data_IF_594236158171
#
_entry.id   IF_594236158171
#
_cell.length_a   1.000
_cell.length_b   1.000
_cell.length_c   1.000
_cell.angle_alpha   90.00
_cell.angle_beta   90.00
_cell.angle_gamma   90.00
#
_symmetry.space_group_name_H-M   'P 1'
#
loop_
_entity.id
_entity.type
_entity.pdbx_description
1 polymer ?
#
# COMPACT_ATOMS: atom_id res chain seq x y z
N UNK A 1 14.50 5.85 18.77
CA UNK A 1 14.50 6.48 17.52
C UNK A 1 13.29 6.30 16.42
N UNK A 2 13.20 5.24 16.45
CA UNK A 2 12.30 4.53 15.61
C UNK A 2 10.71 5.33 16.22
N UNK A 3 10.17 5.31 17.08
CA UNK A 3 9.19 6.18 17.81
C UNK A 3 9.48 7.49 17.69
N UNK A 4 10.39 8.15 17.21
CA UNK A 4 10.21 9.58 16.60
C UNK A 4 10.12 9.84 15.55
N UNK A 5 10.40 9.30 14.76
CA UNK A 5 10.08 8.75 13.57
C UNK A 5 8.40 8.86 13.09
N UNK A 6 8.00 7.72 14.26
CA UNK A 6 6.48 7.28 13.75
C UNK A 6 5.35 8.50 13.94
N UNK A 7 5.88 9.41 15.37
CA UNK A 7 5.12 10.36 14.99
C UNK A 7 4.83 11.23 13.87
N UNK A 8 5.60 11.92 13.20
CA UNK A 8 5.52 12.52 11.82
C UNK A 8 4.88 11.68 11.22
N UNK A 9 5.20 10.47 11.04
CA UNK A 9 4.32 9.32 10.32
C UNK A 9 2.73 9.45 10.44
N UNK A 10 2.37 9.27 11.19
CA UNK A 10 1.01 9.41 11.73
C UNK A 10 0.32 11.13 11.57
N UNK A 11 1.27 11.88 11.59
CA UNK A 11 0.96 13.12 11.43
C UNK A 11 0.41 14.03 10.34
N UNK A 12 1.67 13.62 9.24
CA UNK A 12 1.58 14.31 7.97
C UNK A 12 0.80 13.87 6.76
N UNK A 13 0.45 12.61 6.95
CA UNK A 13 -0.38 12.30 5.95
C UNK A 13 -1.53 12.26 5.88
N UNK A 14 -2.13 13.15 6.93
CA UNK A 14 -3.72 13.43 6.85
C UNK A 14 -3.88 14.50 6.35
N UNK A 15 -3.03 15.87 6.18
CA UNK A 15 -3.43 16.30 5.45
C UNK A 15 -2.88 16.65 4.37
N UNK A 16 -2.44 16.07 4.07
CA UNK A 16 -1.55 15.68 2.48
C UNK A 16 -2.72 14.23 1.65
N UNK A 17 -3.17 13.64 2.48
CA UNK A 17 -3.98 12.69 1.39
C UNK A 17 -5.37 13.50 1.42
N UNK A 18 -5.92 14.74 2.15
CA UNK A 18 -7.04 15.52 2.09
C UNK A 18 -6.60 16.32 0.92
N UNK A 19 -6.16 16.86 0.51
CA UNK A 19 -5.67 17.23 -0.67
C UNK A 19 -5.42 16.64 -2.29
N UNK A 20 -4.33 15.31 -2.08
CA UNK A 20 -3.70 15.01 -3.43
C UNK A 20 -4.48 13.59 -3.93
N UNK A 21 -6.07 13.20 -2.92
CA UNK A 21 -6.30 11.89 -3.55
C UNK A 21 -5.77 11.28 -2.55
N UNK A 22 -6.68 9.89 -2.06
CA UNK A 22 -5.83 8.94 -1.54
C UNK A 22 -5.00 7.71 -2.25
N UNK A 23 -4.75 7.41 -3.53
CA UNK A 23 -4.32 6.77 -4.36
C UNK A 23 -3.08 6.69 -4.59
N UNK A 24 -2.78 8.41 -5.25
CA UNK A 24 -1.37 8.79 -6.06
C UNK A 24 -0.41 8.43 -4.80
N UNK A 25 -1.01 9.18 -3.10
CA UNK A 25 -0.09 9.25 -1.98
C UNK A 25 0.34 7.65 -1.63
N UNK A 26 -0.65 6.67 -1.75
CA UNK A 26 -0.14 5.45 -1.41
C UNK A 26 0.79 4.55 -2.03
N UNK A 27 0.60 5.26 -3.68
CA UNK A 27 1.34 5.00 -4.49
C UNK A 27 2.50 5.52 -4.83
N UNK A 28 3.13 6.49 -4.87
CA UNK A 28 3.91 7.68 -4.43
C UNK A 28 4.62 6.94 -3.38
N UNK A 29 4.81 6.89 -2.19
CA UNK A 29 4.88 5.98 -0.73
C UNK A 29 5.58 5.34 -1.32
N UNK A 30 4.84 4.12 -1.52
CA UNK A 30 5.31 2.67 -1.83
C UNK A 30 6.60 2.38 -2.66
N UNK A 31 6.26 3.51 -4.09
CA UNK A 31 7.29 3.75 -5.27
C UNK A 31 8.59 4.20 -4.74
N UNK A 32 8.66 5.34 -4.10
CA UNK A 32 9.57 6.03 -3.40
C UNK A 32 10.32 5.12 -2.49
N UNK A 33 9.54 4.07 -1.48
CA UNK A 33 10.21 3.69 -0.49
C UNK A 33 10.66 2.33 -1.14
N UNK A 34 10.26 1.76 -2.26
CA UNK A 34 11.18 0.52 -3.42
C UNK A 34 12.10 1.50 -3.73
N UNK A 35 12.33 2.55 -4.04
CA UNK A 35 13.44 3.28 -4.96
C UNK A 35 14.37 3.40 -3.46
N UNK A 36 14.57 4.07 -2.78
CA UNK A 36 14.93 3.79 -1.59
C UNK A 36 15.21 2.84 -1.08
N UNK A 37 15.15 2.02 -1.52
CA UNK A 37 15.88 0.71 -0.57
C UNK A 37 16.56 0.13 -1.71
N UNK A 38 16.44 0.17 -2.87
CA UNK A 38 17.12 -0.24 -4.35
C UNK A 38 18.47 0.82 -4.43
N UNK A 39 18.56 1.84 -3.63
CA UNK A 39 19.54 3.56 -3.42
C UNK A 39 20.27 2.48 -2.51
N UNK A 40 19.38 2.08 -1.02
CA UNK A 40 20.45 1.71 -0.55
C UNK A 40 21.05 0.13 -0.65
N UNK A 41 20.34 -0.52 -1.25
CA UNK A 41 21.39 -1.47 -2.08
C UNK A 41 22.36 -1.34 -2.81
N UNK A 42 22.27 -0.17 -3.86
CA UNK A 42 24.10 -0.26 -4.41
C UNK A 42 25.06 0.90 -3.83
N UNK A 43 24.53 1.28 -2.80
CA UNK A 43 25.31 1.86 -1.64
C UNK A 43 26.09 0.92 -1.04
N UNK A 44 25.15 -0.11 -0.46
CA UNK A 44 26.17 -1.20 -0.02
C UNK A 44 27.39 -1.67 -0.77
N UNK A 45 27.40 -2.34 -2.39
CA UNK A 45 27.99 -2.21 -3.16
C UNK A 45 29.30 -1.67 -3.79
N UNK A 46 29.14 -0.04 -3.47
CA UNK A 46 30.20 0.62 -3.59
C UNK A 46 30.61 1.26 -2.34
N UNK A 47 32.23 1.86 -2.40
CA UNK A 47 32.84 2.18 -1.36
C UNK A 47 32.64 3.46 -0.27
N UNK A 48 31.48 4.28 -0.68
CA UNK A 48 30.94 4.99 0.06
C UNK A 48 30.22 4.81 0.74
N UNK A 49 30.10 3.96 1.30
CA UNK A 49 29.32 3.32 2.49
C UNK A 49 29.90 4.09 4.00
N UNK A 50 28.76 5.20 4.31
CA UNK A 50 29.00 5.65 5.41
C UNK A 50 27.34 5.70 6.24
N UNK A 51 27.95 4.86 7.74
CA UNK A 51 26.58 4.84 8.35
C UNK A 51 25.33 5.49 8.70
N UNK A 52 26.09 7.03 8.57
CA UNK A 52 25.03 7.86 8.64
C UNK A 52 23.71 7.74 7.55
N UNK A 53 24.35 7.65 6.65
CA UNK A 53 23.53 8.10 5.27
C UNK A 53 22.68 6.62 5.20
N UNK A 54 23.02 5.62 5.32
CA UNK A 54 22.40 4.58 5.08
C UNK A 54 21.12 4.27 6.37
N UNK A 55 21.63 4.87 7.57
CA UNK A 55 20.88 5.13 8.71
C UNK A 55 19.65 6.10 8.15
N UNK A 56 19.95 7.11 7.79
CA UNK A 56 19.01 8.35 6.85
C UNK A 56 17.93 7.76 6.22
N UNK A 57 18.67 6.74 5.09
CA UNK A 57 18.11 6.25 4.15
C UNK A 57 16.50 5.17 4.44
N UNK A 58 17.02 4.09 5.69
CA UNK A 58 16.21 3.56 5.78
C UNK A 58 15.34 4.28 7.02
N UNK A 59 15.52 5.47 7.56
CA UNK A 59 14.50 5.86 7.93
C UNK A 59 13.13 6.83 7.43
N UNK A 60 13.90 6.78 6.82
CA UNK A 60 13.19 7.58 5.67
C UNK A 60 12.49 6.70 5.19
N UNK A 61 12.81 5.65 4.50
CA UNK A 61 12.07 4.33 4.01
C UNK A 61 11.03 3.81 5.22
N UNK A 62 11.37 4.03 6.08
CA UNK A 62 10.27 3.57 7.71
C UNK A 62 9.59 4.49 7.41
N UNK A 63 9.77 5.62 7.43
CA UNK A 63 8.02 6.89 7.36
C UNK A 63 7.30 6.96 6.08
N UNK A 64 7.81 6.32 5.19
CA UNK A 64 7.14 6.29 3.86
C UNK A 64 6.19 4.66 3.86
N UNK A 65 6.56 3.53 4.52
CA UNK A 65 5.80 2.37 4.87
C UNK A 65 4.81 2.62 5.78
N UNK A 66 5.47 3.30 6.51
CA UNK A 66 4.41 3.49 7.86
C UNK A 66 3.14 4.61 7.83
N UNK A 67 3.42 5.66 6.67
CA UNK A 67 2.82 6.40 6.29
C UNK A 67 1.71 5.46 5.69
N UNK A 68 1.97 4.74 4.10
CA UNK A 68 1.40 4.39 3.56
C UNK A 68 -0.24 3.07 4.12
N UNK A 69 1.03 2.25 4.95
CA UNK A 69 0.35 1.53 6.09
C UNK A 69 -0.81 2.10 6.72
N UNK A 70 -0.84 3.16 7.57
CA UNK A 70 -1.67 3.74 8.28
C UNK A 70 -2.86 4.56 7.39
N UNK A 71 -2.59 4.66 6.31
CA UNK A 71 -3.33 5.13 4.79
C UNK A 71 -4.79 4.23 4.64
N UNK A 72 -3.62 2.71 4.35
CA UNK A 72 -4.70 1.88 3.93
C UNK A 72 -5.28 1.20 4.75
N UNK A 73 -4.49 0.88 6.30
CA UNK A 73 -5.19 0.72 7.36
C UNK A 73 -6.73 1.26 7.81
N UNK A 74 -6.36 2.88 7.70
CA UNK A 74 -7.61 3.60 8.11
C UNK A 74 -8.83 3.73 7.16
N UNK A 75 -8.51 3.71 5.52
CA UNK A 75 -9.68 3.23 4.53
C UNK A 75 -10.03 1.87 3.83
N UNK A 76 -9.46 1.04 4.21
CA UNK A 76 -9.67 -0.44 4.11
C UNK A 76 -11.00 -0.70 4.84
N UNK A 77 -11.28 -0.25 5.98
CA UNK A 77 -12.68 -0.15 6.63
C UNK A 77 -13.95 1.01 5.79
N UNK A 78 -13.53 1.85 5.32
CA UNK A 78 -14.65 2.55 4.67
C UNK A 78 -15.18 2.19 3.07
N UNK A 79 -14.15 1.41 2.93
CA UNK A 79 -14.66 0.50 1.40
C UNK A 79 -16.09 -0.36 1.47
N UNK A 80 -15.87 -0.63 2.86
CA UNK A 80 -16.47 -2.10 3.31
C UNK A 80 -18.16 -1.59 4.52
N UNK A 81 -19.30 -2.32 3.39
CA UNK A 81 -20.23 -2.15 4.17
C UNK A 81 -20.17 -2.31 5.47
N UNK A 82 -20.94 -1.91 6.65
CA UNK A 82 -20.14 -2.30 8.32
C UNK A 82 -20.64 -3.99 8.54
N UNK A 83 -21.59 -4.80 7.70
CA UNK A 83 -21.67 -6.36 8.02
C UNK A 83 -19.93 -6.58 7.82
N UNK A 84 -19.22 -6.49 6.55
CA UNK A 84 -18.61 -7.19 6.27
C UNK A 84 -17.23 -6.25 6.53
N UNK A 85 -17.16 -5.13 7.16
CA UNK A 85 -15.94 -4.50 7.77
C UNK A 85 -14.80 -5.21 8.66
N UNK A 86 -15.50 -6.33 9.60
CA UNK A 86 -14.76 -6.93 10.53
C UNK A 86 -14.00 -7.89 9.74
N UNK A 87 -14.56 -8.42 8.73
CA UNK A 87 -13.98 -9.80 8.10
C UNK A 87 -13.24 -9.35 7.22
N UNK A 88 -13.31 -8.33 6.51
CA UNK A 88 -12.33 -7.28 5.43
C UNK A 88 -11.72 -7.26 6.08
N UNK A 89 -11.50 -6.00 7.20
CA UNK A 89 -9.98 -5.70 8.38
C UNK A 89 -9.11 -7.09 8.51
N UNK A 90 -9.97 -8.22 9.27
CA UNK A 90 -9.26 -9.21 9.41
C UNK A 90 -8.16 -10.12 8.59
N UNK A 91 -8.99 -10.23 7.36
CA UNK A 91 -8.25 -10.76 5.80
C UNK A 91 -6.96 -9.80 5.68
N UNK A 92 -7.25 -8.41 5.93
CA UNK A 92 -6.21 -7.58 5.49
C UNK A 92 -4.95 -7.58 6.53
N UNK A 93 -5.68 -7.77 7.69
CA UNK A 93 -4.92 -8.01 8.92
C UNK A 93 -3.66 -9.05 8.57
N UNK A 94 -4.26 -10.10 8.31
CA UNK A 94 -4.05 -11.45 8.38
C UNK A 94 -3.03 -11.63 6.90
N UNK A 95 -3.47 -10.84 5.99
CA UNK A 95 -2.75 -10.95 4.80
C UNK A 95 -0.86 -10.16 4.71
N UNK A 96 -1.29 -8.51 6.21
CA UNK A 96 -0.14 -8.06 6.56
C UNK A 96 1.07 -8.72 7.33
N UNK A 97 0.16 -9.60 8.17
CA UNK A 97 1.13 -10.34 9.47
C UNK A 97 1.77 -11.56 8.30
N UNK A 98 1.08 -11.73 7.63
CA UNK A 98 1.64 -13.34 6.77
C UNK A 98 3.02 -12.14 6.03
N UNK A 99 3.27 -11.37 5.61
CA UNK A 99 4.61 -10.44 4.86
C UNK A 99 5.02 -9.74 5.87
N UNK A 100 4.98 -9.65 7.47
CA UNK A 100 5.68 -9.23 8.59
C UNK A 100 6.81 -10.84 8.60
N UNK A 101 6.10 -11.52 9.05
CA UNK A 101 6.72 -13.06 9.35
C UNK A 101 7.58 -13.34 7.88
N UNK A 102 7.60 -13.05 6.71
CA UNK A 102 8.68 -13.28 5.97
C UNK A 102 9.87 -13.13 6.10
N UNK A 103 10.54 -11.97 6.27
CA UNK A 103 11.83 -11.16 6.43
C UNK A 103 12.70 -12.16 7.16
N UNK A 104 12.26 -12.86 8.72
CA UNK A 104 13.64 -13.47 9.05
C UNK A 104 13.87 -14.72 8.55
N UNK A 105 12.55 -15.78 7.58
CA UNK A 105 12.92 -16.59 6.79
C UNK A 105 14.14 -16.31 5.90
N UNK A 106 13.45 -15.33 4.70
CA UNK A 106 14.67 -14.82 3.95
C UNK A 106 16.00 -14.64 4.60
N UNK A 107 15.96 -13.58 5.33
CA UNK A 107 17.72 -13.92 5.86
C UNK A 107 18.56 -14.91 6.20
N UNK A 108 17.57 -16.19 6.33
CA UNK A 108 18.04 -17.86 6.83
C UNK A 108 18.93 -18.28 5.55
N UNK A 109 18.23 -17.87 4.38
CA UNK A 109 18.52 -18.67 3.14
C UNK A 109 19.19 -17.32 1.69
N UNK A 110 18.82 -16.39 1.98
CA UNK A 110 19.31 -15.37 1.17
C UNK A 110 20.38 -14.17 1.81
N UNK A 111 21.50 -13.40 1.37
CA UNK A 111 22.40 -12.96 1.46
C UNK A 111 21.39 -11.19 1.99
N UNK A 112 22.15 -10.28 2.94
CA UNK A 112 21.50 -9.17 2.84
C UNK A 112 21.26 -8.29 1.96
N UNK A 113 21.48 -8.33 1.50
CA UNK A 113 21.38 -7.58 -0.55
C UNK A 113 20.85 -8.38 -1.39
N UNK A 114 20.50 -9.23 -1.40
CA UNK A 114 19.74 -10.29 -2.29
C UNK A 114 18.17 -10.04 -1.89
N UNK A 115 18.14 -10.17 -0.61
CA UNK A 115 16.31 -9.77 0.71
C UNK A 115 16.54 -8.39 0.11
N UNK A 116 17.07 -7.61 0.82
CA UNK A 116 17.28 -5.97 0.20
C UNK A 116 16.76 -5.84 -1.45
N UNK A 117 16.96 -6.57 -2.38
CA UNK A 117 16.78 -6.43 -3.75
C UNK A 117 14.89 -6.81 -3.72
N UNK A 118 14.88 -8.21 -3.56
CA UNK A 118 13.62 -8.82 -3.48
C UNK A 118 12.61 -7.98 -2.42
N UNK A 119 13.06 -7.60 -1.38
CA UNK A 119 12.04 -6.25 -0.73
C UNK A 119 11.86 -5.00 -1.58
N UNK A 120 12.90 -4.58 -2.47
CA UNK A 120 12.54 -3.05 -3.07
C UNK A 120 11.97 -3.07 -4.07
N UNK A 121 11.94 -4.51 -5.11
CA UNK A 121 11.57 -4.53 -6.16
C UNK A 121 10.09 -4.73 -5.70
N UNK A 122 9.66 -6.09 -5.35
CA UNK A 122 8.28 -6.04 -4.37
C UNK A 122 7.40 -4.86 -3.80
N UNK A 123 8.05 -3.79 -3.33
CA UNK A 123 7.78 -2.34 -2.93
C UNK A 123 7.22 -1.41 -4.34
N UNK A 124 8.13 -1.45 -5.35
CA UNK A 124 7.75 -0.97 -6.40
C UNK A 124 6.79 -1.18 -7.74
N UNK A 125 6.13 -2.71 -7.18
CA UNK A 125 5.74 -3.65 -8.38
C UNK A 125 4.55 -3.38 -6.82
N UNK A 126 4.73 -3.45 -6.03
CA UNK A 126 3.19 -3.05 -5.25
C UNK A 126 2.61 -1.62 -5.40
N UNK A 127 3.82 -0.69 -5.12
CA UNK A 127 3.19 0.67 -5.66
C UNK A 127 2.49 0.97 -7.57
N UNK A 128 3.11 0.24 -8.13
CA UNK A 128 2.59 0.02 -9.65
C UNK A 128 0.91 -0.70 -9.49
N UNK A 129 1.42 -1.73 -8.65
CA UNK A 129 -0.38 -2.41 -8.57
C UNK A 129 -1.24 -1.47 -7.80
N UNK A 130 -0.91 -0.72 -7.17
CA UNK A 130 -1.87 0.56 -6.46
C UNK A 130 -1.74 1.67 -7.87
N UNK A 131 -1.20 1.92 -8.82
CA UNK A 131 -1.56 2.61 -9.52
C UNK A 131 -2.56 1.80 -10.61
N UNK A 132 -2.59 0.57 -10.81
CA UNK A 132 -3.46 -0.14 -11.53
C UNK A 132 -4.57 -0.52 -11.28
N UNK A 133 -4.92 -0.02 -9.73
CA UNK A 133 -6.08 -0.29 -9.18
C UNK A 133 -7.51 0.98 -9.47
N UNK A 134 -8.38 0.34 -10.52
CA UNK A 134 -8.98 1.71 -10.72
C UNK A 134 -9.31 2.40 -9.26
N UNK A 135 -9.36 4.02 -9.79
CA UNK A 135 -9.82 4.75 -8.41
C UNK A 135 -11.20 4.27 -8.06
N UNK A 136 -10.75 4.24 -6.64
CA UNK A 136 -11.95 3.95 -5.65
C UNK A 136 -12.66 4.96 -5.14
N UNK A 137 -12.23 6.69 -5.59
CA UNK A 137 -12.13 7.85 -5.14
C UNK A 137 -13.74 8.12 -5.40
N UNK A 138 -14.86 8.48 -4.52
CA UNK A 138 -16.10 9.11 -5.32
C UNK A 138 -17.36 8.37 -5.43
N UNK A 139 -17.06 7.07 -4.85
CA UNK A 139 -18.29 5.79 -4.96
C UNK A 139 -19.09 6.36 -3.65
N UNK A 140 -20.16 6.77 -3.72
CA UNK A 140 -21.10 7.00 -2.13
C UNK A 140 -20.63 5.49 -1.40
N UNK A 141 -20.99 6.22 -0.03
CA UNK A 141 -20.49 4.65 1.14
C UNK A 141 -21.19 3.81 0.62
N UNK A 142 -21.63 2.54 0.55
CA UNK A 142 -22.08 1.27 0.87
C UNK A 142 -22.81 1.57 1.79
N UNK A 143 -23.92 2.22 2.31
CA UNK A 143 -24.25 1.94 3.85
C UNK A 143 -24.79 0.59 4.15
N UNK A 144 -25.65 -0.12 3.13
CA UNK A 144 -26.03 -1.44 3.53
C UNK A 144 -25.49 -2.11 1.92
N UNK A 145 -25.20 -4.05 2.30
CA UNK A 145 -25.07 -4.92 1.64
C UNK A 145 -26.35 -5.02 -0.23
N UNK A 146 -27.56 -4.51 0.54
CA UNK A 146 -28.52 -4.27 -0.71
C UNK A 146 -27.92 -2.96 -1.69
N UNK A 147 -27.08 -2.11 -1.43
CA UNK A 147 -26.91 -1.09 -2.74
C UNK A 147 -25.62 -1.66 -3.03
N UNK A 148 -25.23 -2.35 -2.08
CA UNK A 148 -24.01 -3.03 -3.47
C UNK A 148 -24.85 -4.23 -4.27
N UNK A 149 -25.70 -5.15 -3.78
CA UNK A 149 -26.38 -5.88 -4.60
C UNK A 149 -27.23 -4.89 -6.11
N UNK A 150 -27.81 -3.97 -5.82
CA UNK A 150 -28.46 -2.86 -6.98
C UNK A 150 -27.05 -2.36 -7.83
N UNK A 151 -25.80 -1.70 -7.42
CA UNK A 151 -25.31 -1.37 -8.26
C UNK A 151 -24.39 -2.82 -8.85
N UNK A 152 -24.29 -4.02 -8.74
CA UNK A 152 -24.08 -5.09 -9.41
C UNK A 152 -25.17 -5.55 -10.01
N UNK A 153 -26.48 -5.00 -9.75
CA UNK A 153 -27.53 -5.54 -10.92
C UNK A 153 -27.78 -4.63 -11.82
N UNK A 154 -27.64 -3.03 -12.04
CA UNK A 154 -27.86 -2.17 -12.94
C UNK A 154 -26.23 -2.13 -13.63
N UNK A 155 -25.40 -2.68 -13.40
CA UNK A 155 -24.07 -3.14 -14.33
C UNK A 155 -24.63 -4.41 -14.85
N UNK A 156 -24.99 -5.49 -14.71
CA UNK A 156 -25.29 -6.25 -15.56
C UNK A 156 -26.32 -6.12 -16.25
N UNK A 157 -27.24 -5.13 -15.97
CA UNK A 157 -28.55 -4.58 -16.95
C UNK A 157 -28.10 -4.15 -18.05
N UNK A 158 -27.25 -3.08 -17.30
CA UNK A 158 -26.66 -2.12 -18.47
C UNK A 158 -25.83 -2.88 -19.61
N UNK A 159 -24.87 -3.93 -19.22
CA UNK A 159 -24.18 -5.13 -20.06
C UNK A 159 -24.58 -5.72 -21.11
N UNK A 160 -25.98 -6.19 -20.36
CA UNK A 160 -26.66 -7.30 -20.95
C UNK A 160 -27.18 -6.32 -22.19
N UNK A 161 -27.60 -4.93 -21.60
CA UNK A 161 -28.63 -4.28 -23.07
C UNK A 161 -27.54 -3.61 -24.20
N UNK A 162 -26.28 -3.68 -23.76
CA UNK A 162 -25.12 -3.24 -24.73
C UNK A 162 -24.62 -4.64 -25.69
N UNK A 163 -24.88 -5.59 -25.13
CA UNK A 163 -24.48 -7.00 -25.96
C UNK A 163 -25.75 -7.22 -26.74
N UNK A 164 -27.38 -6.97 -26.33
CA UNK A 164 -28.29 -7.24 -27.47
C UNK A 164 -28.30 -6.22 -28.56
N UNK A 165 -28.02 -5.28 -28.14
CA UNK A 165 -27.64 -3.68 -28.86
C UNK A 165 -26.13 -3.79 -30.12
N UNK A 166 -25.30 -4.81 -29.74
CA UNK A 166 -24.91 -5.12 -31.37
C UNK A 166 -25.28 -5.71 -32.56
N UNK A 167 -25.11 -5.09 -33.41
CA UNK A 167 -25.72 -6.02 -34.84
C UNK A 167 -24.74 -7.22 -35.06
#
# INVERSE_FOLDING_TARGET
LLGVVEVPAYSLPAPITQRLGRRPVISSCFVTCGILLLLLLVLTFTTFYHEWISLMLVLLSYLLVCTSYQVNYLFAPELLPTTLRPWGTAACLIAAHLGFCVPPFLTNYLTEEQTLLVFGLCAVLAGMLVFLLPETNGQPLLETVADLRERLSHKKLNTTAEDINKP
#
